data_IF_120527312553
#
_entry.id   IF_120527312553
#
_cell.length_a   1.000
_cell.length_b   1.000
_cell.length_c   1.000
_cell.angle_alpha   90.00
_cell.angle_beta   90.00
_cell.angle_gamma   90.00
#
_symmetry.space_group_name_H-M   'P 1'
#
loop_
_entity.id
_entity.type
_entity.pdbx_description
1 polymer ?
#
# COMPACT_ATOMS: atom_id res chain seq x y z
N UNK A 1 -10.72 1.62 -6.93
CA UNK A 1 -9.58 1.00 -5.80
C UNK A 1 -8.54 0.93 -6.28
N UNK A 2 -7.34 1.25 -5.44
CA UNK A 2 -5.51 0.86 -6.63
C UNK A 2 -5.83 -0.98 -5.79
N UNK A 3 -5.05 -1.38 -7.16
CA UNK A 3 -5.13 -2.41 -7.09
C UNK A 3 -3.58 -3.17 -5.41
N UNK A 4 -2.76 -2.04 -5.18
CA UNK A 4 -1.90 -2.79 -4.81
C UNK A 4 -2.14 -2.61 -3.26
N UNK A 5 -2.83 -1.06 -3.05
CA UNK A 5 -3.60 -1.14 -1.60
C UNK A 5 -4.67 -1.92 -0.91
N UNK A 6 -5.40 -2.64 -2.07
CA UNK A 6 -6.69 -3.06 -1.59
C UNK A 6 -5.73 -4.92 -1.24
N UNK A 7 -5.39 -5.09 -1.88
CA UNK A 7 -4.84 -6.58 -1.52
C UNK A 7 -3.48 -6.06 -0.02
N UNK A 8 -3.17 -4.96 -0.05
CA UNK A 8 -2.55 -4.88 1.04
C UNK A 8 -2.70 -4.77 2.38
N UNK A 9 -4.14 -3.98 1.97
CA UNK A 9 -5.23 -3.44 2.82
C UNK A 9 -5.54 -5.25 3.88
N UNK A 10 -5.43 -5.95 3.43
CA UNK A 10 -5.68 -7.51 3.70
C UNK A 10 -4.94 -7.74 4.75
N UNK A 11 -3.62 -7.65 4.86
CA UNK A 11 -2.88 -7.52 6.04
C UNK A 11 -3.19 -6.82 7.09
N UNK A 12 -3.87 -5.50 7.10
CA UNK A 12 -4.35 -4.71 8.10
C UNK A 12 -5.84 -5.16 8.68
N UNK A 13 -6.65 -5.75 8.15
CA UNK A 13 -7.72 -6.66 8.30
C UNK A 13 -7.96 -7.92 9.09
N UNK A 14 -6.72 -8.18 9.25
CA UNK A 14 -6.46 -9.89 9.65
C UNK A 14 -5.27 -9.38 10.50
N UNK A 15 -4.72 -8.60 11.08
CA UNK A 15 -4.22 -7.77 11.91
C UNK A 15 -5.35 -7.08 13.40
N UNK A 16 -6.33 -6.38 12.85
CA UNK A 16 -7.13 -6.17 13.90
C UNK A 16 -8.48 -6.67 13.65
N UNK A 17 -8.82 -7.97 13.51
CA UNK A 17 -9.34 -9.06 13.60
C UNK A 17 -10.18 -9.15 15.08
N UNK A 18 -8.87 -8.73 16.32
CA UNK A 18 -8.90 -9.06 17.50
C UNK A 18 -8.93 -7.68 18.18
N UNK A 19 -8.77 -6.63 17.36
CA UNK A 19 -8.44 -5.18 18.04
C UNK A 19 -9.69 -4.51 17.62
N UNK A 20 -10.48 -3.50 17.97
CA UNK A 20 -11.54 -2.55 17.64
C UNK A 20 -10.64 -1.16 16.75
N UNK A 21 -10.59 -1.37 15.22
CA UNK A 21 -10.49 -0.81 14.47
C UNK A 21 -10.53 0.93 14.62
N UNK A 22 -10.33 1.75 14.98
CA UNK A 22 -9.96 3.14 15.20
C UNK A 22 -10.82 3.88 13.82
N UNK A 23 -11.93 4.21 14.03
CA UNK A 23 -13.19 4.55 12.93
C UNK A 23 -12.73 5.71 12.52
N UNK A 24 -11.72 6.67 12.96
CA UNK A 24 -10.94 8.38 12.25
C UNK A 24 -10.63 8.47 11.12
N UNK A 25 -10.23 7.32 10.46
CA UNK A 25 -9.45 7.17 9.24
C UNK A 25 -10.19 7.22 7.70
N UNK A 26 -9.52 8.14 7.25
CA UNK A 26 -9.90 8.01 5.20
C UNK A 26 -9.84 6.47 5.08
N UNK A 27 -9.07 5.56 5.21
CA UNK A 27 -9.63 4.40 4.78
C UNK A 27 -10.36 3.06 5.43
N UNK A 28 -10.57 3.36 6.69
CA UNK A 28 -12.20 3.16 7.48
C UNK A 28 -12.93 2.92 6.09
N UNK A 29 -13.42 3.70 5.33
CA UNK A 29 -14.71 3.48 4.23
C UNK A 29 -14.00 2.39 3.06
N UNK A 30 -12.73 2.24 3.04
CA UNK A 30 -12.45 1.11 1.83
C UNK A 30 -12.08 -0.35 2.76
N UNK A 31 -11.45 -0.36 3.86
CA UNK A 31 -11.42 -1.76 4.77
C UNK A 31 -13.17 -1.98 5.35
N UNK A 32 -13.80 -0.98 5.57
CA UNK A 32 -15.29 -1.57 5.53
C UNK A 32 -15.69 -2.18 4.13
N UNK A 33 -15.79 -1.77 3.21
CA UNK A 33 -16.27 -1.71 1.92
C UNK A 33 -15.47 -3.60 1.39
N UNK A 34 -14.32 -3.68 1.57
CA UNK A 34 -13.60 -5.04 1.76
C UNK A 34 -14.06 -5.63 2.15
N UNK A 35 -13.86 -5.33 4.00
CA UNK A 35 -14.79 -6.48 5.02
C UNK A 35 -16.05 -6.78 4.43
N UNK A 36 -16.81 -5.85 3.88
CA UNK A 36 -18.63 -6.35 4.01
C UNK A 36 -18.78 -6.90 2.99
N UNK A 37 -17.85 -7.10 1.75
CA UNK A 37 -18.12 -7.81 0.73
C UNK A 37 -17.77 -9.44 0.17
N UNK A 38 -18.74 -10.31 -0.17
CA UNK A 38 -19.09 -11.58 -0.55
C UNK A 38 -17.41 -12.43 -0.74
N UNK A 39 -17.10 -11.47 -1.62
CA UNK A 39 -15.41 -11.90 -2.02
C UNK A 39 -14.58 -11.61 -0.59
N UNK A 40 -14.41 -11.21 0.84
CA UNK A 40 -13.46 -11.27 1.67
C UNK A 40 -14.07 -12.41 2.58
N UNK A 41 -15.53 -12.64 2.80
CA UNK A 41 -16.41 -13.86 3.24
C UNK A 41 -15.49 -15.33 2.89
N UNK A 42 -15.47 -15.33 1.30
CA UNK A 42 -15.25 -16.61 0.34
C UNK A 42 -14.05 -16.82 0.87
N UNK A 43 -12.80 -15.60 1.05
CA UNK A 43 -11.46 -15.55 0.56
C UNK A 43 -10.84 -16.12 2.16
N UNK A 44 -11.83 -15.37 3.69
CA UNK A 44 -11.29 -16.02 5.17
C UNK A 44 -11.86 -17.23 4.54
N UNK A 45 -13.42 -17.73 4.55
CA UNK A 45 -13.51 -19.04 4.56
C UNK A 45 -12.43 -20.04 3.36
N UNK A 46 -11.74 -19.57 3.21
CA UNK A 46 -10.50 -20.41 2.18
C UNK A 46 -9.63 -20.29 3.03
N UNK A 47 -9.09 -19.68 3.64
CA UNK A 47 -8.09 -19.35 4.67
C UNK A 47 -7.77 -20.25 5.90
N UNK A 48 -9.18 -20.67 6.39
CA UNK A 48 -9.53 -21.67 7.54
C UNK A 48 -8.97 -23.03 7.37
N UNK A 49 -9.32 -23.20 5.96
CA UNK A 49 -8.50 -24.42 5.10
C UNK A 49 -7.26 -24.47 5.41
N UNK A 50 -6.08 -23.56 5.35
CA UNK A 50 -5.10 -23.50 4.91
C UNK A 50 -3.92 -23.75 6.51
N UNK A 51 -4.71 -23.96 7.68
CA UNK A 51 -4.00 -24.40 8.62
C UNK A 51 -2.93 -23.13 9.15
N UNK A 52 -3.25 -21.70 8.82
CA UNK A 52 -2.12 -20.92 8.94
C UNK A 52 -2.96 -19.99 9.80
N UNK A 53 -2.45 -19.68 11.04
CA UNK A 53 -2.25 -18.48 11.84
C UNK A 53 -2.18 -17.19 11.04
N UNK A 54 -3.14 -16.05 11.31
CA UNK A 54 -3.16 -14.71 10.77
C UNK A 54 -1.89 -14.35 10.99
N UNK A 55 -0.66 -14.38 11.85
CA UNK A 55 0.56 -14.10 11.80
C UNK A 55 1.37 -13.82 10.18
N UNK A 56 1.29 -15.31 10.25
CA UNK A 56 1.94 -16.13 9.09
C UNK A 56 1.81 -15.61 7.45
N UNK A 57 -0.21 -15.49 7.41
CA UNK A 57 -1.16 -15.03 6.40
C UNK A 57 -0.34 -13.76 6.14
N UNK A 58 -0.25 -13.16 7.17
CA UNK A 58 0.32 -11.51 7.07
C UNK A 58 1.54 -11.16 6.30
N UNK A 59 2.21 -12.48 6.99
CA UNK A 59 3.89 -12.38 6.06
C UNK A 59 3.93 -12.80 4.82
N UNK A 60 3.17 -13.45 4.52
CA UNK A 60 2.82 -13.92 2.90
C UNK A 60 2.43 -12.73 2.29
N UNK A 61 0.89 -12.10 2.79
CA UNK A 61 0.69 -11.19 2.21
C UNK A 61 1.67 -9.79 1.96
N UNK A 62 2.18 -9.48 2.68
CA UNK A 62 3.10 -8.12 3.06
C UNK A 62 4.89 -8.53 1.63
N UNK A 63 5.18 -9.81 1.72
CA UNK A 63 6.12 -10.84 1.30
C UNK A 63 5.67 -10.44 -0.53
N UNK A 64 4.47 -10.32 -0.52
CA UNK A 64 3.96 -10.15 -2.26
C UNK A 64 3.16 -8.66 -2.89
N UNK A 65 2.88 -7.57 -1.42
CA UNK A 65 2.17 -6.61 -1.62
C UNK A 65 2.65 -5.81 -1.20
N UNK A 66 3.41 -5.03 -1.69
CA UNK A 66 4.65 -4.00 -0.54
C UNK A 66 3.39 -2.82 -0.42
N UNK A 67 3.77 -2.17 0.97
CA UNK A 67 3.00 -1.14 1.07
C UNK A 67 3.08 -0.19 0.14
N UNK A 68 4.68 -0.04 -0.16
CA UNK A 68 5.47 1.07 -1.24
C UNK A 68 5.41 0.39 -2.37
N UNK A 69 5.00 1.15 -3.30
CA UNK A 69 5.57 0.81 -4.75
C UNK A 69 5.89 2.35 -5.42
N UNK A 70 7.21 2.40 -6.67
CA UNK A 70 7.31 3.56 -7.14
C UNK A 70 6.31 3.92 -8.00
N UNK A 71 5.21 5.02 -7.35
CA UNK A 71 4.33 5.50 -7.71
C UNK A 71 4.35 6.69 -9.17
N UNK A 72 4.22 6.96 -10.12
CA UNK A 72 4.78 7.80 -11.22
C UNK A 72 4.85 8.96 -10.25
N UNK A 73 3.43 9.93 -10.28
CA UNK A 73 3.46 10.59 -9.65
C UNK A 73 4.49 11.17 -8.82
N UNK A 74 4.88 10.13 -7.47
CA UNK A 74 5.80 10.22 -6.66
C UNK A 74 6.75 10.52 -6.73
N UNK A 75 7.10 9.88 -7.85
CA UNK A 75 8.53 9.53 -8.60
C UNK A 75 9.14 10.85 -9.46
N UNK A 76 8.20 11.35 -9.92
CA UNK A 76 7.81 13.09 -11.19
C UNK A 76 8.53 14.13 -9.57
N UNK A 77 7.65 13.84 -8.94
CA UNK A 77 7.46 15.43 -7.76
C UNK A 77 9.19 14.70 -7.37
N UNK A 78 9.97 13.99 -6.39
CA UNK A 78 10.85 13.31 -5.95
C UNK A 78 11.92 14.27 -7.36
N UNK A 79 11.94 13.63 -8.46
CA UNK A 79 13.03 13.60 -9.45
C UNK A 79 12.86 15.35 -9.61
N UNK A 80 11.94 15.86 -9.85
CA UNK A 80 11.71 17.61 -9.90
C UNK A 80 11.94 18.47 -8.93
N UNK A 81 11.88 17.76 -7.03
CA UNK A 81 12.74 18.45 -6.10
C UNK A 81 13.94 18.11 -6.51
N UNK A 82 14.85 17.33 -6.60
CA UNK A 82 15.89 16.96 -6.53
C UNK A 82 16.99 18.29 -8.01
N UNK A 83 15.89 18.28 -8.79
CA UNK A 83 16.47 19.55 -9.35
C UNK A 83 16.40 20.73 -9.33
N UNK A 84 15.46 21.05 -8.64
CA UNK A 84 15.03 22.47 -7.96
C UNK A 84 16.23 22.35 -6.90
N UNK A 85 16.74 21.67 -6.22
CA UNK A 85 17.16 22.14 -5.16
C UNK A 85 18.75 21.14 -4.99
N UNK A 86 19.32 20.90 -6.18
CA UNK A 86 20.45 19.82 -6.20
C UNK A 86 20.62 19.00 -5.13
N UNK A 87 19.79 18.70 -4.12
CA UNK A 87 19.86 17.87 -3.33
C UNK A 87 19.57 15.88 -3.88
N UNK A 88 20.79 15.34 -3.72
CA UNK A 88 20.66 14.17 -4.05
C UNK A 88 19.87 13.34 -3.13
N UNK A 89 20.17 13.35 -1.89
CA UNK A 89 19.53 12.40 -0.65
C UNK A 89 18.29 12.78 -0.77
N UNK A 90 17.44 13.39 -1.31
CA UNK A 90 16.39 13.11 -1.33
C UNK A 90 15.80 11.56 -2.03
N UNK A 91 16.08 11.77 -3.06
CA UNK A 91 16.35 10.44 -3.98
C UNK A 91 16.58 9.27 -3.13
N UNK A 92 17.78 9.00 -2.48
CA UNK A 92 18.65 8.31 -2.49
C UNK A 92 17.52 8.13 -0.49
N UNK A 93 17.13 8.86 -0.07
CA UNK A 93 16.13 8.13 0.86
C UNK A 93 14.79 7.90 0.51
N UNK A 94 14.31 8.42 -0.68
CA UNK A 94 13.06 7.77 -1.26
C UNK A 94 13.44 6.02 -1.74
N UNK A 95 14.64 5.62 -2.46
CA UNK A 95 14.87 4.39 -2.08
C UNK A 95 15.56 3.38 -1.36
N UNK A 96 16.14 4.34 -0.47
CA UNK A 96 16.08 3.29 0.90
C UNK A 96 14.54 2.60 1.70
N UNK A 97 13.62 3.59 0.91
CA UNK A 97 12.20 3.76 1.73
C UNK A 97 12.00 2.18 0.93
N UNK A 98 11.65 2.35 -0.30
CA UNK A 98 11.47 0.94 -1.39
C UNK A 98 12.20 -0.14 -1.20
N UNK A 99 13.63 0.05 -0.54
CA UNK A 99 14.45 -1.07 -0.41
C UNK A 99 14.35 -1.50 1.15
N UNK A 100 13.62 -1.19 2.15
CA UNK A 100 13.08 -1.72 3.59
C UNK A 100 12.17 -2.62 3.62
N UNK A 101 12.91 -3.64 4.09
CA UNK A 101 11.59 -5.18 4.66
C UNK A 101 10.13 -4.21 4.71
N UNK A 102 9.26 -5.15 3.92
CA UNK A 102 7.64 -5.29 3.84
C UNK A 102 7.25 -5.10 5.34
N UNK A 103 6.48 -4.30 5.61
CA UNK A 103 5.76 -4.14 6.81
C UNK A 103 4.61 -3.11 6.82
N UNK A 104 3.53 -3.54 7.68
CA UNK A 104 2.38 -2.73 7.92
C UNK A 104 2.74 -1.50 8.10
N UNK A 105 2.31 -0.38 6.98
CA UNK A 105 1.99 0.79 7.04
C UNK A 105 1.12 1.10 7.68
N UNK A 106 1.15 3.05 8.09
CA UNK A 106 -0.25 3.62 7.84
C UNK A 106 -0.53 3.60 6.26
N UNK A 107 -1.72 4.24 6.23
CA UNK A 107 -2.43 4.44 4.64
C UNK A 107 -2.29 6.02 4.77
N UNK A 108 -2.04 7.13 6.04
CA UNK A 108 -1.61 8.13 5.93
C UNK A 108 0.12 8.44 5.85
N UNK A 109 0.80 7.66 5.37
CA UNK A 109 2.40 7.31 4.64
C UNK A 109 1.93 8.24 3.32
N UNK A 110 2.39 9.18 3.28
CA UNK A 110 2.38 10.18 1.85
C UNK A 110 3.07 8.99 0.48
N UNK A 111 4.11 8.03 1.36
CA UNK A 111 4.84 7.26 -0.03
C UNK A 111 3.51 6.31 -0.35
N UNK A 112 2.47 5.79 0.30
CA UNK A 112 1.21 4.74 -0.05
C UNK A 112 0.18 5.25 -0.85
N UNK A 113 0.37 6.87 -1.03
CA UNK A 113 -0.88 7.54 -1.71
C UNK A 113 -1.01 7.18 -2.72
N UNK A 114 -2.01 7.38 -3.29
CA UNK A 114 -2.49 7.00 -5.02
C UNK A 114 -2.69 8.77 -5.65
N UNK A 115 -2.51 8.52 -6.70
CA UNK A 115 -2.32 10.14 -7.51
C UNK A 115 -3.53 10.45 -7.30
N UNK A 116 -4.10 11.75 -7.33
CA UNK A 116 -5.25 12.19 -7.30
C UNK A 116 -5.55 12.63 -9.06
N UNK A 117 -6.40 12.78 -9.43
CA UNK A 117 -6.89 12.82 -10.74
C UNK A 117 -6.19 13.74 -12.09
N UNK A 118 -5.25 14.77 -10.85
CA UNK A 118 -4.71 15.83 -12.03
C UNK A 118 -3.07 15.10 -11.52
N UNK A 119 -2.96 14.25 -11.07
CA UNK A 119 -1.51 13.85 -10.67
C UNK A 119 -1.24 12.19 -11.41
N UNK A 120 -2.19 11.92 -11.96
CA UNK A 120 -2.50 10.67 -12.98
C UNK A 120 -1.25 11.31 -14.38
N UNK A 121 -0.41 10.64 -14.36
CA UNK A 121 0.49 10.57 -15.99
C UNK A 121 -0.04 10.19 -16.80
N UNK A 122 -0.72 10.50 -17.52
CA UNK A 122 -1.40 10.20 -19.01
C UNK A 122 -0.36 9.64 -19.86
N UNK A 123 1.10 10.25 -20.05
CA UNK A 123 2.24 9.48 -20.99
C UNK A 123 3.30 9.17 -20.25
N UNK A 124 3.67 8.17 -20.40
CA UNK A 124 5.21 7.71 -20.08
C UNK A 124 5.87 7.37 -21.26
N UNK A 125 7.16 8.19 -21.29
CA UNK A 125 7.99 7.96 -22.43
C UNK A 125 8.98 6.78 -21.98
N UNK A 126 8.49 5.75 -22.09
CA UNK A 126 9.48 4.71 -22.03
C UNK A 126 10.40 5.35 -23.21
N UNK A 127 11.32 5.72 -23.10
CA UNK A 127 12.66 6.09 -24.27
C UNK A 127 13.00 5.23 -24.03
N UNK A 128 13.11 4.66 -26.13
CA UNK A 128 13.44 3.76 -26.93
C UNK A 128 14.32 4.49 -28.05
#
# INVERSE_FOLDING_TARGET
>A
LDFNNSFYSLSFLLENDDNKTDTSSKNFQILSKIKSSDWYHKWRDRLSFENKNNKDIIKIILKNNPSIIPRNHLVEKILNKVIETNDRKILTNYLNELNKPKKIRSFDDPLTFVPSPNEEVTQTFCGT
#
